data_IF_035154276110
#
_entry.id   IF_035154276110
#
_cell.length_a   1.000
_cell.length_b   1.000
_cell.length_c   1.000
_cell.angle_alpha   90.00
_cell.angle_beta   90.00
_cell.angle_gamma   90.00
#
_symmetry.space_group_name_H-M   'P 1'
#
loop_
_entity.id
_entity.type
_entity.pdbx_description
1 polymer ?
#
# COMPACT_ATOMS: atom_id res chain seq x y z
N UNK A 1 11.85 -4.45 -10.24
CA UNK A 1 12.87 -3.50 -10.22
C UNK A 1 13.93 -3.37 -9.03
N UNK A 2 15.07 -4.71 -9.14
CA UNK A 2 15.48 -4.44 -7.42
C UNK A 2 16.36 -3.36 -7.06
N UNK A 3 16.20 -3.09 -5.92
CA UNK A 3 16.82 -1.75 -4.82
C UNK A 3 18.19 -2.27 -4.50
N UNK A 4 19.30 -1.68 -4.56
CA UNK A 4 20.17 -2.15 -3.63
C UNK A 4 20.87 -1.07 -2.78
N UNK A 5 20.24 -0.84 -1.25
CA UNK A 5 20.76 0.19 -0.47
C UNK A 5 22.21 -0.21 -0.06
N UNK A 6 22.99 0.91 -0.80
CA UNK A 6 24.51 0.38 -0.29
C UNK A 6 25.35 0.76 0.89
N UNK A 7 23.86 2.11 1.99
CA UNK A 7 24.70 2.13 3.32
C UNK A 7 24.00 2.09 4.46
N UNK A 8 22.98 0.76 4.96
CA UNK A 8 22.47 0.30 6.06
C UNK A 8 22.65 -0.35 6.94
N UNK A 9 22.77 0.48 8.00
CA UNK A 9 23.32 0.66 9.30
C UNK A 9 22.70 -0.83 9.85
N UNK A 10 24.14 -1.81 10.64
CA UNK A 10 23.37 -3.30 11.15
C UNK A 10 22.66 -2.54 12.62
N UNK A 11 22.64 -1.64 13.44
CA UNK A 11 21.84 -1.27 14.06
C UNK A 11 20.07 -1.67 13.70
N UNK A 12 19.96 -1.55 12.47
CA UNK A 12 18.63 -1.56 11.79
C UNK A 12 17.96 -2.26 11.35
N UNK A 13 19.43 -3.97 11.60
CA UNK A 13 18.79 -5.16 11.03
C UNK A 13 18.14 -5.44 11.92
N UNK A 14 17.24 -6.61 11.64
CA UNK A 14 16.40 -7.64 12.21
C UNK A 14 17.20 -8.70 13.28
N UNK A 15 16.92 -8.95 14.10
CA UNK A 15 18.06 -9.88 15.49
C UNK A 15 18.53 -10.55 14.54
N UNK A 16 17.55 -11.62 13.29
CA UNK A 16 18.15 -12.70 12.87
C UNK A 16 19.30 -12.19 11.83
N UNK A 17 19.42 -11.05 11.06
CA UNK A 17 20.42 -10.54 9.88
C UNK A 17 21.79 -10.33 10.58
N UNK A 18 21.74 -9.96 12.00
CA UNK A 18 23.18 -9.34 12.94
C UNK A 18 23.45 -10.28 13.38
N UNK A 19 23.00 -11.28 13.29
CA UNK A 19 24.13 -12.46 13.86
C UNK A 19 25.17 -12.71 13.03
N UNK A 20 26.43 -12.28 13.81
CA UNK A 20 27.62 -12.52 13.11
C UNK A 20 28.18 -11.25 12.92
N UNK A 21 27.18 -10.12 12.69
CA UNK A 21 27.98 -9.02 11.85
C UNK A 21 28.85 -8.13 13.31
N UNK A 22 29.49 -6.80 12.82
CA UNK A 22 29.68 -6.00 13.93
C UNK A 22 28.81 -5.31 14.66
N UNK A 23 28.96 -5.03 15.92
CA UNK A 23 27.63 -3.91 16.50
C UNK A 23 27.69 -2.45 15.77
N UNK A 24 28.78 -1.98 15.57
CA UNK A 24 28.25 -1.11 14.61
C UNK A 24 29.43 -0.93 13.32
N UNK A 25 28.38 -0.31 12.39
CA UNK A 25 29.08 -0.59 10.57
C UNK A 25 27.53 -0.56 9.79
N UNK A 26 27.64 -0.17 8.39
CA UNK A 26 27.32 -0.16 7.24
C UNK A 26 26.98 -2.05 6.46
N UNK A 27 25.71 -2.30 5.87
CA UNK A 27 25.61 -3.18 5.33
C UNK A 27 25.22 -2.90 3.41
N UNK A 28 25.22 -3.53 2.85
CA UNK A 28 24.71 -3.07 1.67
C UNK A 28 23.14 -4.31 1.39
N UNK A 29 22.05 -4.12 1.34
CA UNK A 29 21.32 -4.77 1.37
C UNK A 29 20.39 -4.58 0.24
N UNK A 30 20.59 -6.36 -0.30
CA UNK A 30 19.64 -6.16 -2.32
C UNK A 30 17.89 -6.72 -1.56
N UNK A 31 16.84 -5.66 -1.83
CA UNK A 31 15.70 -6.43 -1.89
C UNK A 31 15.11 -7.30 -3.09
N UNK A 32 14.81 -8.27 -2.64
CA UNK A 32 14.02 -9.22 -3.68
C UNK A 32 12.11 -9.02 -3.57
N UNK A 33 12.09 -8.72 -4.63
CA UNK A 33 10.38 -8.75 -4.35
C UNK A 33 10.24 -10.30 -4.32
N UNK A 34 9.49 -11.06 -4.06
CA UNK A 34 8.82 -12.39 -4.44
C UNK A 34 8.16 -11.62 -5.04
N UNK A 35 7.73 -12.44 -6.10
CA UNK A 35 6.34 -12.22 -7.41
C UNK A 35 5.49 -12.42 -6.81
N UNK A 36 4.66 -12.33 -6.25
CA UNK A 36 3.19 -12.60 -5.66
C UNK A 36 2.94 -11.24 -6.53
N UNK A 37 2.11 -11.93 -7.41
CA UNK A 37 1.25 -10.80 -8.59
C UNK A 37 0.16 -11.45 -7.95
N UNK A 38 -0.55 -9.82 -7.09
CA UNK A 38 -1.69 -10.00 -6.86
C UNK A 38 -2.16 -9.60 -8.08
N UNK A 39 -3.51 -10.42 -8.53
CA UNK A 39 -3.69 -9.76 -9.64
C UNK A 39 -4.62 -8.52 -9.62
N UNK A 40 -3.93 -8.21 -10.39
CA UNK A 40 -4.29 -6.69 -11.12
C UNK A 40 -6.05 -6.68 -11.09
N UNK A 41 -7.28 -6.60 -10.57
CA UNK A 41 -8.41 -6.90 -10.68
C UNK A 41 -8.85 -5.20 -11.73
N UNK A 42 -9.21 -5.11 -12.81
CA UNK A 42 -9.78 -3.74 -13.09
C UNK A 42 -10.85 -3.51 -11.97
N UNK A 43 -10.52 -2.05 -12.21
CA UNK A 43 -11.95 -1.12 -10.98
C UNK A 43 -13.19 -1.04 -11.11
N UNK A 44 -13.34 -1.42 -12.92
CA UNK A 44 -14.13 -1.31 -13.37
C UNK A 44 -15.46 -2.84 -13.07
N UNK A 45 -15.25 -3.36 -13.14
CA UNK A 45 -15.87 -4.85 -12.20
C UNK A 45 -16.28 -4.96 -11.07
N UNK A 46 -15.28 -3.75 -10.55
CA UNK A 46 -15.82 -3.90 -8.96
C UNK A 46 -16.82 -2.31 -8.55
N UNK A 47 -17.31 -1.72 -9.60
CA UNK A 47 -18.19 -0.31 -9.60
C UNK A 47 -19.60 -1.43 -9.46
N UNK A 48 -19.93 -0.74 -8.50
CA UNK A 48 -21.36 -1.30 -7.89
C UNK A 48 -21.01 -2.75 -7.02
N UNK A 49 -20.40 -3.85 -7.33
CA UNK A 49 -19.89 -4.68 -6.64
C UNK A 49 -20.59 -4.57 -5.29
N UNK A 50 -19.78 -3.30 -4.47
CA UNK A 50 -20.05 -3.27 -3.00
C UNK A 50 -21.30 -3.02 -2.81
N UNK A 51 -22.54 -2.96 -1.79
CA UNK A 51 -23.15 -2.52 -1.28
C UNK A 51 -23.08 -0.80 -0.81
N UNK A 52 -23.91 -0.14 -1.52
CA UNK A 52 -23.34 1.22 -1.38
C UNK A 52 -23.21 1.83 0.37
N UNK A 53 -22.26 2.08 0.47
CA UNK A 53 -21.85 2.58 1.98
C UNK A 53 -22.30 3.53 2.37
N UNK A 54 -23.03 4.67 1.36
CA UNK A 54 -23.48 6.27 1.71
C UNK A 54 -25.05 6.16 1.51
N UNK A 55 -25.52 4.82 2.02
CA UNK A 55 -26.65 4.71 2.24
C UNK A 55 -27.63 4.59 1.14
N UNK A 56 -29.28 4.68 1.06
CA UNK A 56 -29.98 4.45 -0.27
C UNK A 56 -29.86 5.44 -1.31
N UNK A 57 -29.61 4.83 -2.42
CA UNK A 57 -29.60 5.92 -3.52
C UNK A 57 -29.95 7.40 -3.74
N UNK A 58 -31.43 7.17 -2.82
CA UNK A 58 -32.09 8.49 -2.64
C UNK A 58 -31.47 9.25 -1.71
N UNK A 59 -30.64 9.29 -0.97
CA UNK A 59 -30.36 9.90 -0.06
C UNK A 59 -28.33 10.39 -0.57
N UNK A 60 -28.26 9.56 -1.40
CA UNK A 60 -26.92 10.01 -2.17
C UNK A 60 -27.21 10.92 -3.17
N UNK A 61 -28.46 10.87 -3.76
CA UNK A 61 -28.65 11.62 -4.81
C UNK A 61 -28.94 13.28 -4.22
N UNK A 62 -29.88 13.45 -3.21
CA UNK A 62 -30.31 14.11 -2.24
C UNK A 62 -28.71 14.99 -1.80
N UNK A 63 -28.02 14.21 -0.99
CA UNK A 63 -27.02 15.32 -0.91
C UNK A 63 -25.95 15.24 -2.11
N UNK A 64 -25.63 15.01 -3.26
CA UNK A 64 -25.12 15.47 -4.26
C UNK A 64 -25.94 16.91 -4.64
N UNK A 65 -26.99 16.77 -4.46
CA UNK A 65 -27.83 18.19 -5.39
C UNK A 65 -27.31 19.33 -3.95
N UNK A 66 -27.60 18.56 -2.84
CA UNK A 66 -27.53 19.79 -1.76
C UNK A 66 -25.87 20.47 -1.99
N UNK A 67 -24.54 19.93 -2.11
CA UNK A 67 -23.66 20.04 -2.74
C UNK A 67 -23.18 20.84 -3.61
N UNK A 68 -24.43 20.58 -4.46
CA UNK A 68 -23.97 21.41 -5.74
C UNK A 68 -24.79 22.81 -5.85
N UNK A 69 -25.52 23.06 -5.38
CA UNK A 69 -25.78 24.45 -4.51
C UNK A 69 -26.95 24.74 -5.54
N UNK A 70 -27.91 23.69 -6.16
CA UNK A 70 -28.84 23.99 -6.86
C UNK A 70 -29.96 24.29 -6.55
N UNK A 71 -29.84 25.85 -5.99
CA UNK A 71 -31.18 26.52 -5.43
C UNK A 71 -31.42 27.56 -6.56
#
# INVERSE_FOLDING_TARGET
>A
MNKIVPDYPVDKLPADLREGLPKHGSVEIEFRLKQQMQPRVLLAPLAGAVPNIHGRDEEVVQYIRELREDS
#
